data_IF_387532571103
#
_entry.id   IF_387532571103
#
_cell.length_a   1.000
_cell.length_b   1.000
_cell.length_c   1.000
_cell.angle_alpha   90.00
_cell.angle_beta   90.00
_cell.angle_gamma   90.00
#
_symmetry.space_group_name_H-M   'P 1'
#
loop_
_entity.id
_entity.type
_entity.pdbx_description
1 polymer ?
#
# COMPACT_ATOMS: atom_id res chain seq x y z
N UNK A 1 7.38 0.44 -29.05
CA UNK A 1 6.27 0.49 -27.95
C UNK A 1 6.45 -0.03 -27.17
N UNK A 2 6.46 0.10 -25.56
CA UNK A 2 7.21 -0.90 -24.62
C UNK A 2 5.09 -1.00 -24.70
N UNK A 3 4.86 -2.18 -24.77
CA UNK A 3 3.63 -2.67 -24.52
C UNK A 3 3.87 -3.03 -23.08
N UNK A 4 3.57 -2.35 -22.13
CA UNK A 4 3.10 -1.95 -20.75
C UNK A 4 1.90 -3.35 -20.35
N UNK A 5 1.91 -3.98 -20.37
CA UNK A 5 0.78 -5.08 -19.65
C UNK A 5 -0.10 -4.09 -19.16
N UNK A 6 -1.31 -3.96 -19.86
CA UNK A 6 -2.33 -3.49 -18.72
C UNK A 6 -3.35 -4.46 -18.20
N UNK A 7 -3.03 -4.21 -16.41
CA UNK A 7 -3.75 -4.79 -15.23
C UNK A 7 -5.09 -4.80 -15.37
N UNK A 8 -6.32 -5.28 -15.31
CA UNK A 8 -7.13 -5.06 -14.64
C UNK A 8 -7.12 -5.31 -13.37
N UNK A 9 -7.33 -4.28 -12.45
CA UNK A 9 -7.53 -4.30 -11.23
C UNK A 9 -8.91 -3.93 -10.84
N UNK A 10 -9.45 -3.64 -9.95
CA UNK A 10 -10.77 -3.14 -8.78
C UNK A 10 -10.16 -2.82 -7.41
N UNK A 11 -10.57 -1.68 -7.52
CA UNK A 11 -10.84 -0.88 -5.86
C UNK A 11 -11.61 -1.66 -5.42
N UNK A 12 -11.15 -2.62 -4.44
CA UNK A 12 -12.23 -3.25 -3.43
C UNK A 12 -12.40 -2.84 -2.05
N UNK A 13 -11.73 -1.48 -1.56
CA UNK A 13 -11.81 -0.84 -0.42
C UNK A 13 -11.13 0.84 -0.63
N UNK A 14 -11.90 1.56 0.13
CA UNK A 14 -11.44 2.61 0.85
C UNK A 14 -11.78 2.89 1.86
N UNK A 15 -10.71 3.65 2.95
CA UNK A 15 -11.14 4.30 4.48
C UNK A 15 -10.27 5.10 5.06
N UNK A 16 -9.94 4.99 5.94
CA UNK A 16 -9.37 5.63 6.96
C UNK A 16 -9.52 5.34 8.65
N UNK A 17 -8.39 5.04 8.73
CA UNK A 17 -8.47 4.42 10.28
C UNK A 17 -7.34 5.19 10.85
N UNK A 18 -7.50 5.73 11.93
CA UNK A 18 -6.47 6.60 12.84
C UNK A 18 -5.95 7.64 12.03
N UNK A 19 -6.86 8.34 11.21
CA UNK A 19 -6.18 9.38 10.30
C UNK A 19 -5.36 8.73 8.88
N UNK A 20 -5.25 7.83 9.11
CA UNK A 20 -4.65 7.53 7.80
C UNK A 20 -5.31 6.75 6.95
N UNK A 21 -5.32 7.54 5.54
CA UNK A 21 -5.86 6.81 4.06
C UNK A 21 -5.37 5.63 3.90
N UNK A 22 -6.14 4.57 3.65
CA UNK A 22 -5.63 3.48 2.13
C UNK A 22 -6.82 3.38 1.38
N UNK A 23 -6.36 2.22 0.73
CA UNK A 23 -6.98 1.82 -0.42
C UNK A 23 -6.59 0.73 -0.88
N UNK A 24 -7.64 -0.41 -0.75
CA UNK A 24 -7.57 -1.54 -1.00
C UNK A 24 -7.88 -1.93 -2.65
N UNK A 25 -6.87 -2.87 -3.21
CA UNK A 25 -7.28 -3.09 -4.69
C UNK A 25 -7.32 -4.37 -4.60
N UNK A 26 -8.06 -5.41 -5.66
CA UNK A 26 -7.77 -6.71 -6.01
C UNK A 26 -7.28 -7.02 -7.40
N UNK A 27 -6.47 -7.46 -7.53
CA UNK A 27 -6.01 -7.59 -8.75
C UNK A 27 -5.61 -9.25 -8.53
N UNK A 28 -6.49 -10.27 -9.50
CA UNK A 28 -5.92 -12.00 -10.44
C UNK A 28 -6.68 -12.41 -9.15
N UNK A 29 -7.48 -12.06 -7.88
CA UNK A 29 -8.04 -12.15 -6.51
C UNK A 29 -6.81 -12.65 -5.51
N UNK A 30 -5.62 -11.74 -5.71
CA UNK A 30 -4.62 -11.13 -4.69
C UNK A 30 -5.21 -9.88 -4.10
N UNK A 31 -5.49 -10.12 -3.37
CA UNK A 31 -5.32 -8.20 -2.43
C UNK A 31 -4.00 -7.22 -1.97
N UNK A 32 -4.10 -5.79 -2.05
CA UNK A 32 -3.00 -5.11 -2.16
C UNK A 32 -3.99 -4.22 -1.06
N UNK A 33 -2.97 -3.26 -0.58
CA UNK A 33 -3.20 -2.38 0.01
C UNK A 33 -2.19 -1.17 -0.12
N UNK A 34 -3.25 0.21 -0.28
CA UNK A 34 -1.71 1.34 -0.50
C UNK A 34 -2.61 2.16 0.86
N UNK A 35 -0.88 2.51 1.41
CA UNK A 35 -1.14 3.19 2.67
C UNK A 35 -0.85 4.61 2.69
N UNK A 36 -1.54 5.30 2.65
CA UNK A 36 -0.20 6.80 3.07
C UNK A 36 -0.71 7.08 4.84
N UNK A 37 0.75 6.62 5.52
CA UNK A 37 0.65 6.62 6.78
C UNK A 37 0.98 8.09 7.37
N UNK A 38 1.08 9.25 7.04
CA UNK A 38 1.55 10.49 7.29
C UNK A 38 0.49 11.52 6.41
N UNK A 39 0.62 12.55 6.90
CA UNK A 39 -1.00 13.84 6.58
C UNK A 39 -0.39 14.61 5.33
N UNK A 40 0.74 15.02 5.23
CA UNK A 40 2.04 15.42 4.30
C UNK A 40 1.83 14.24 2.79
N UNK A 41 1.62 13.39 2.94
CA UNK A 41 1.68 12.13 1.98
C UNK A 41 3.16 11.85 1.04
N UNK A 42 4.05 12.35 1.88
CA UNK A 42 4.92 12.27 1.19
C UNK A 42 5.55 10.54 1.05
N UNK A 43 5.19 9.84 2.26
CA UNK A 43 5.24 8.45 1.70
C UNK A 43 4.18 7.62 1.38
N UNK A 44 4.53 6.46 0.77
CA UNK A 44 3.03 5.81 -0.04
C UNK A 44 3.81 4.29 0.33
N UNK A 45 2.94 3.65 1.04
CA UNK A 45 3.67 1.91 0.84
C UNK A 45 2.51 1.45 0.38
N UNK A 46 2.96 -0.27 -0.18
CA UNK A 46 2.15 -1.06 -0.73
C UNK A 46 2.42 -2.08 -0.16
N UNK A 47 1.46 -2.75 0.63
CA UNK A 47 1.07 -4.16 1.54
C UNK A 47 0.34 -5.16 0.67
N UNK A 48 0.73 -6.08 -0.04
CA UNK A 48 0.03 -7.46 0.81
C UNK A 48 -0.82 -8.37 1.86
N UNK A 49 -1.97 -7.37 2.02
CA UNK A 49 -2.34 -7.77 3.49
C UNK A 49 -2.68 -9.16 3.50
N UNK A 50 -2.28 -9.63 4.75
CA UNK A 50 -2.68 -11.13 5.63
C UNK A 50 -4.09 -11.88 5.60
N UNK A 51 -5.11 -10.62 5.60
CA UNK A 51 -6.60 -10.93 5.42
C UNK A 51 -7.22 -9.45 4.78
N UNK A 52 -8.41 -9.90 4.44
CA UNK A 52 -9.16 -8.71 4.23
C UNK A 52 -10.06 -7.80 4.86
N UNK A 53 -9.80 -8.14 6.29
CA UNK A 53 -10.20 -7.56 7.41
C UNK A 53 -9.01 -6.65 8.11
N UNK A 54 -7.81 -6.43 7.63
CA UNK A 54 -7.47 -5.82 8.38
C UNK A 54 -5.99 -5.28 7.16
N UNK A 55 -6.06 -3.97 6.55
CA UNK A 55 -5.21 -3.33 5.22
C UNK A 55 -4.23 -2.65 5.81
N UNK A 56 -3.50 -2.77 6.52
CA UNK A 56 -2.69 -2.55 7.67
C UNK A 56 -1.81 -3.22 7.90
N UNK A 57 -1.75 -4.62 7.91
CA UNK A 57 -1.11 -5.74 8.40
C UNK A 57 -0.72 -6.88 7.23
N UNK A 58 0.50 -6.87 6.96
CA UNK A 58 1.16 -8.12 5.68
C UNK A 58 2.64 -7.54 5.19
N UNK A 59 2.59 -7.85 4.65
CA UNK A 59 4.14 -7.78 3.79
C UNK A 59 4.07 -6.76 2.89
N UNK A 60 5.12 -5.70 3.32
CA UNK A 60 5.25 -4.65 2.46
C UNK A 60 6.15 -4.85 0.92
N UNK A 61 5.66 -4.82 0.19
CA UNK A 61 6.32 -5.28 -1.11
C UNK A 61 6.63 -4.11 -2.42
N UNK A 62 6.31 -2.82 -1.47
CA UNK A 62 6.16 -1.28 -3.07
C UNK A 62 6.47 -0.16 -1.32
N UNK A 63 7.37 0.68 -1.75
CA UNK A 63 7.79 1.65 -0.71
C UNK A 63 7.82 3.20 -1.89
N UNK A 64 7.88 3.97 -1.47
CA UNK A 64 7.97 5.48 -2.40
C UNK A 64 7.74 6.55 -1.00
N UNK A 65 9.01 7.23 -1.36
CA UNK A 65 9.26 8.81 -0.66
C UNK A 65 9.58 9.41 -1.86
N UNK A 66 8.71 10.91 -1.92
CA UNK A 66 9.02 11.93 -2.41
C UNK A 66 10.63 12.89 -2.30
N UNK A 67 10.51 12.62 -1.70
CA UNK A 67 11.94 13.48 -0.61
C UNK A 67 13.37 12.91 -0.80
N UNK A 68 13.47 11.69 -0.36
CA UNK A 68 14.56 10.85 -0.13
C UNK A 68 14.74 9.37 -1.04
N UNK A 69 15.22 8.63 -1.00
CA UNK A 69 15.19 6.97 -1.10
C UNK A 69 14.34 6.34 -0.13
N UNK A 70 13.31 5.19 -0.73
CA UNK A 70 12.65 4.80 0.65
C UNK A 70 13.41 3.94 1.48
N UNK A 71 13.49 3.60 2.95
CA UNK A 71 13.85 2.44 3.65
C UNK A 71 13.02 1.16 3.92
N UNK A 72 12.93 0.07 2.94
CA UNK A 72 11.42 -1.21 3.12
C UNK A 72 11.63 -1.18 4.74
N UNK A 73 13.11 -1.60 5.34
CA UNK A 73 12.86 -1.85 6.98
C UNK A 73 12.39 -1.25 7.96
N UNK A 74 12.62 0.06 7.76
CA UNK A 74 12.43 1.12 8.39
C UNK A 74 10.70 1.16 8.27
N UNK A 75 10.29 1.62 7.45
CA UNK A 75 8.86 1.63 7.03
C UNK A 75 8.14 0.36 7.43
N UNK A 76 8.65 -0.75 6.87
CA UNK A 76 8.13 -1.79 7.63
C UNK A 76 7.87 -2.52 8.97
N UNK A 77 8.71 -1.82 9.89
CA UNK A 77 9.39 -1.38 11.10
C UNK A 77 7.97 -0.78 11.38
N UNK A 78 7.74 0.47 11.07
CA UNK A 78 7.77 1.93 11.87
C UNK A 78 5.70 1.66 11.54
N UNK A 79 5.55 1.15 10.32
CA UNK A 79 3.84 1.82 9.94
C UNK A 79 3.49 -0.09 9.46
N UNK A 80 3.75 -1.00 9.35
CA UNK A 80 3.27 -2.33 8.92
C UNK A 80 3.43 -3.30 9.94
N UNK A 81 2.39 -3.34 11.10
CA UNK A 81 2.52 -4.66 11.90
C UNK A 81 1.74 -6.05 10.93
#
# INVERSE_FOLDING_TARGET
>A
MIEGDEYKYTQNAIGIENGIRYYGIEENGKNYSIIFPEKDKNIALMIEPESTDNYFRGTLIFAMNKKENPSYSEYAEQYIN
#
